data_IF_413692761976
#
_entry.id   IF_413692761976
#
_cell.length_a   1.000
_cell.length_b   1.000
_cell.length_c   1.000
_cell.angle_alpha   90.00
_cell.angle_beta   90.00
_cell.angle_gamma   90.00
#
_symmetry.space_group_name_H-M   'P 1'
#
loop_
_entity.id
_entity.type
_entity.pdbx_description
1 polymer ?
#
# COMPACT_ATOMS: atom_id res chain seq x y z
N UNK A 1 16.00 37.49 -42.05
CA UNK A 1 16.26 37.17 -41.18
C UNK A 1 15.33 35.75 -41.17
N UNK A 2 15.08 34.49 -40.94
CA UNK A 2 14.05 33.75 -40.25
C UNK A 2 14.53 33.62 -38.96
N UNK A 3 13.79 34.22 -38.01
CA UNK A 3 13.97 34.27 -36.77
C UNK A 3 12.73 32.60 -36.66
N UNK A 4 13.22 31.46 -36.84
CA UNK A 4 12.33 30.28 -36.73
C UNK A 4 13.44 28.89 -36.57
N UNK A 5 13.96 29.19 -35.26
CA UNK A 5 14.27 27.32 -34.63
C UNK A 5 15.07 27.87 -33.44
N UNK A 6 14.34 28.16 -32.07
CA UNK A 6 15.40 27.96 -30.91
C UNK A 6 16.04 26.75 -30.77
N UNK A 7 17.38 27.50 -30.36
CA UNK A 7 18.28 26.31 -29.96
C UNK A 7 18.39 25.36 -29.63
N UNK A 8 18.14 23.90 -29.97
CA UNK A 8 17.84 22.48 -30.05
C UNK A 8 18.25 22.50 -28.23
N UNK A 9 19.35 22.68 -27.76
CA UNK A 9 20.24 22.76 -26.44
C UNK A 9 18.77 23.07 -25.90
N UNK A 10 18.39 24.50 -25.75
CA UNK A 10 17.73 25.32 -25.28
C UNK A 10 15.93 24.72 -24.94
N UNK A 11 15.94 23.76 -26.24
CA UNK A 11 14.50 23.32 -26.10
C UNK A 11 14.40 22.18 -25.22
N UNK A 12 16.14 21.24 -25.43
CA UNK A 12 16.03 20.33 -24.43
C UNK A 12 15.73 20.56 -23.02
N UNK A 13 16.89 21.48 -22.49
CA UNK A 13 16.52 21.90 -21.37
C UNK A 13 15.13 22.36 -20.59
N UNK A 14 14.16 23.18 -21.85
CA UNK A 14 13.06 23.39 -21.30
C UNK A 14 12.06 22.46 -21.17
N UNK A 15 12.26 21.47 -22.07
CA UNK A 15 11.09 20.03 -22.56
C UNK A 15 12.03 18.92 -20.99
N UNK A 16 12.94 19.30 -20.42
CA UNK A 16 13.08 18.36 -19.61
C UNK A 16 12.55 19.41 -17.80
N UNK A 17 12.84 20.63 -18.15
CA UNK A 17 12.29 21.16 -16.70
C UNK A 17 11.19 21.26 -17.02
N UNK A 18 9.77 21.44 -18.18
CA UNK A 18 8.72 21.34 -18.15
C UNK A 18 7.69 19.68 -17.81
N UNK A 19 8.67 18.79 -17.67
CA UNK A 19 8.06 17.33 -17.73
C UNK A 19 8.98 17.06 -16.63
N UNK A 20 9.34 17.40 -15.26
CA UNK A 20 10.04 17.94 -14.22
C UNK A 20 9.92 15.75 -13.59
N UNK A 21 11.09 15.53 -14.48
CA UNK A 21 11.65 14.05 -14.01
C UNK A 21 11.49 13.67 -12.97
N UNK A 22 11.34 12.48 -11.96
CA UNK A 22 11.72 12.00 -10.77
C UNK A 22 12.52 10.97 -11.07
N UNK A 23 13.48 10.76 -10.24
CA UNK A 23 14.33 9.41 -10.34
C UNK A 23 14.41 8.52 -8.76
N UNK A 24 14.87 7.12 -8.62
CA UNK A 24 14.80 6.97 -7.57
C UNK A 24 16.34 5.95 -7.57
N UNK A 25 16.89 6.69 -6.31
CA UNK A 25 18.66 6.31 -6.73
C UNK A 25 18.37 5.79 -4.70
N UNK A 26 20.15 4.71 -4.43
CA UNK A 26 20.11 4.74 -3.29
C UNK A 26 20.77 5.94 -2.59
N UNK A 27 20.51 5.78 -1.45
CA UNK A 27 20.58 7.19 -0.10
C UNK A 27 21.74 7.27 -0.04
N UNK A 28 22.60 8.59 0.16
CA UNK A 28 23.76 8.65 0.41
C UNK A 28 24.68 7.62 1.55
N UNK A 29 23.63 8.01 2.78
CA UNK A 29 24.20 6.93 4.07
C UNK A 29 23.28 5.88 4.34
N UNK A 30 23.34 5.13 5.17
CA UNK A 30 22.94 3.58 5.88
C UNK A 30 22.14 4.36 6.87
N UNK A 31 20.65 3.62 7.24
CA UNK A 31 20.15 4.02 7.96
C UNK A 31 19.56 3.26 9.38
N UNK A 32 19.47 3.29 10.79
CA UNK A 32 19.26 2.20 11.78
C UNK A 32 18.12 1.63 11.55
N UNK A 33 18.55 0.28 12.36
CA UNK A 33 17.25 -0.54 12.25
C UNK A 33 15.93 0.32 13.33
N UNK A 34 16.54 0.82 14.50
CA UNK A 34 15.63 1.33 15.27
C UNK A 34 14.87 2.59 15.19
N UNK A 35 15.22 3.32 13.98
CA UNK A 35 14.49 4.58 13.24
C UNK A 35 13.33 4.09 12.50
N UNK A 36 12.96 2.75 12.32
CA UNK A 36 11.85 1.98 11.77
C UNK A 36 11.29 1.24 12.92
N UNK A 37 9.74 1.01 13.19
CA UNK A 37 8.65 0.29 13.50
C UNK A 37 9.80 -1.69 13.33
N UNK A 38 9.39 -2.47 14.37
CA UNK A 38 9.36 -3.82 14.12
C UNK A 38 8.49 -3.97 13.07
N UNK A 39 8.42 -4.86 12.15
CA UNK A 39 7.26 -5.41 11.45
C UNK A 39 6.16 -5.60 12.23
N UNK A 40 4.84 -5.68 11.78
CA UNK A 40 3.69 -6.09 12.24
C UNK A 40 3.76 -7.63 11.93
N UNK A 41 3.34 -8.47 13.12
CA UNK A 41 3.36 -10.16 12.70
C UNK A 41 2.44 -10.63 13.02
N UNK A 42 2.00 -10.76 11.82
CA UNK A 42 0.62 -11.83 12.23
C UNK A 42 0.76 -13.16 11.67
N UNK A 43 -0.48 -13.85 12.29
CA UNK A 43 -0.01 -15.86 12.00
C UNK A 43 -1.48 -15.80 12.25
N UNK A 44 -1.55 -17.28 11.88
CA UNK A 44 -2.67 -17.91 10.92
C UNK A 44 -2.71 -19.43 11.41
N UNK A 45 -3.21 -19.79 11.84
CA UNK A 45 -3.36 -21.69 11.72
C UNK A 45 -4.13 -22.00 10.09
N UNK A 46 -3.27 -22.79 9.33
CA UNK A 46 -4.06 -23.59 8.19
C UNK A 46 -5.18 -24.13 8.48
N UNK A 47 -5.38 -24.84 9.78
CA UNK A 47 -6.51 -25.27 10.77
C UNK A 47 -7.29 -24.68 10.84
N UNK A 48 -8.61 -24.18 10.61
CA UNK A 48 -9.43 -23.15 10.67
C UNK A 48 -10.51 -23.55 11.42
N UNK A 49 -10.45 -24.64 11.89
CA UNK A 49 -11.31 -25.17 12.87
C UNK A 49 -10.81 -25.56 13.89
N UNK A 50 -11.14 -25.96 15.33
CA UNK A 50 -11.02 -27.03 16.52
C UNK A 50 -11.95 -28.11 16.24
N UNK A 51 -11.42 -29.18 15.95
CA UNK A 51 -12.01 -30.54 15.77
C UNK A 51 -12.99 -31.29 17.18
N UNK A 52 -13.01 -30.50 18.03
CA UNK A 52 -14.22 -30.46 19.19
C UNK A 52 -15.41 -29.62 18.89
N UNK A 53 -15.31 -28.51 17.67
CA UNK A 53 -16.28 -27.57 17.69
C UNK A 53 -17.21 -28.22 16.77
N UNK A 54 -16.27 -29.16 15.74
CA UNK A 54 -16.62 -29.38 14.72
C UNK A 54 -15.83 -30.36 13.49
N UNK A 55 -15.88 -32.07 13.60
CA UNK A 55 -15.65 -32.85 12.83
C UNK A 55 -15.70 -32.56 11.44
N UNK A 56 -14.60 -31.90 10.55
CA UNK A 56 -14.92 -31.56 9.39
C UNK A 56 -15.32 -32.73 8.74
N UNK A 57 -14.65 -33.94 8.71
CA UNK A 57 -14.59 -35.32 8.12
C UNK A 57 -15.57 -35.97 7.82
N UNK A 58 -16.31 -35.40 9.16
CA UNK A 58 -18.35 -35.79 9.81
C UNK A 58 -18.81 -35.48 8.91
N UNK A 59 -18.68 -33.76 9.13
CA UNK A 59 -19.47 -33.48 8.51
C UNK A 59 -19.67 -33.16 6.68
N UNK A 60 -18.22 -33.19 6.28
CA UNK A 60 -18.26 -33.82 4.80
C UNK A 60 -18.82 -35.16 4.27
N UNK A 61 -18.75 -36.08 5.25
CA UNK A 61 -19.42 -37.72 5.19
C UNK A 61 -20.76 -37.39 5.33
N UNK A 62 -20.90 -36.73 6.05
CA UNK A 62 -22.90 -36.57 6.17
C UNK A 62 -23.57 -35.61 6.11
N UNK A 63 -23.42 -34.96 4.28
CA UNK A 63 -23.61 -33.59 4.17
C UNK A 63 -24.93 -33.27 4.19
N UNK A 64 -25.46 -34.67 3.91
CA UNK A 64 -27.37 -34.88 3.46
C UNK A 64 -28.15 -34.47 4.86
N UNK A 65 -27.42 -34.96 6.05
CA UNK A 65 -28.52 -34.70 7.24
C UNK A 65 -27.51 -34.09 8.02
N UNK A 66 -26.85 -32.60 8.01
CA UNK A 66 -26.54 -32.14 9.15
C UNK A 66 -27.57 -31.28 9.71
N UNK A 67 -27.63 -31.33 11.18
CA UNK A 67 -27.88 -30.25 12.21
C UNK A 67 -27.94 -29.05 11.44
N UNK A 68 -28.84 -27.95 12.18
CA UNK A 68 -29.21 -26.37 11.82
C UNK A 68 -27.67 -25.90 12.24
N UNK A 69 -27.03 -26.17 13.40
CA UNK A 69 -25.69 -25.70 14.16
C UNK A 69 -24.31 -25.96 12.95
N UNK A 70 -24.00 -27.48 12.82
CA UNK A 70 -23.52 -27.99 11.91
C UNK A 70 -23.56 -26.94 10.44
N UNK A 71 -24.94 -26.94 10.12
CA UNK A 71 -24.70 -26.33 8.74
C UNK A 71 -24.18 -24.87 8.86
N UNK A 72 -25.09 -24.29 10.31
CA UNK A 72 -24.33 -22.81 10.28
C UNK A 72 -22.62 -23.00 10.70
N UNK A 73 -22.09 -23.66 11.20
CA UNK A 73 -20.76 -23.68 11.45
C UNK A 73 -20.35 -23.94 9.82
N UNK A 74 -20.69 -24.71 9.21
CA UNK A 74 -20.01 -25.20 8.15
C UNK A 74 -19.81 -24.09 6.85
N UNK A 75 -21.36 -23.24 6.51
CA UNK A 75 -21.11 -22.14 6.10
C UNK A 75 -20.57 -20.96 6.57
N UNK A 76 -19.88 -20.93 7.65
CA UNK A 76 -19.33 -19.65 7.91
C UNK A 76 -17.51 -20.60 7.63
N UNK A 77 -17.17 -21.68 7.54
CA UNK A 77 -16.00 -22.34 7.25
C UNK A 77 -15.87 -22.37 5.53
N UNK A 78 -16.93 -22.16 4.97
CA UNK A 78 -16.77 -22.37 3.83
C UNK A 78 -16.19 -20.82 3.28
N UNK A 79 -16.07 -20.15 3.72
CA UNK A 79 -15.72 -18.32 3.91
C UNK A 79 -13.96 -18.94 3.46
N UNK A 80 -13.20 -19.32 3.96
CA UNK A 80 -11.61 -19.49 4.68
C UNK A 80 -11.06 -20.42 3.93
N UNK A 81 -12.14 -21.53 3.61
CA UNK A 81 -11.69 -22.94 3.04
C UNK A 81 -11.90 -23.11 2.12
N UNK A 82 -11.03 -23.90 1.12
CA UNK A 82 -11.26 -24.32 -0.17
C UNK A 82 -11.75 -25.43 -0.80
N UNK A 83 -13.01 -24.92 -1.14
CA UNK A 83 -14.06 -26.26 -1.21
C UNK A 83 -14.17 -26.16 -2.66
N UNK A 84 -13.90 -25.27 -3.62
CA UNK A 84 -14.29 -25.32 -4.87
C UNK A 84 -14.41 -26.65 -5.69
N UNK A 85 -13.97 -27.25 -5.56
CA UNK A 85 -14.26 -28.54 -6.13
C UNK A 85 -15.08 -29.69 -5.70
N UNK A 86 -15.83 -29.26 -5.21
CA UNK A 86 -17.06 -30.29 -4.53
C UNK A 86 -18.39 -30.05 -5.10
N UNK A 87 -18.75 -30.34 -6.16
CA UNK A 87 -20.40 -30.12 -6.55
C UNK A 87 -21.17 -30.65 -5.86
N UNK A 88 -21.14 -31.62 -4.73
CA UNK A 88 -22.43 -31.96 -4.05
C UNK A 88 -22.42 -31.45 -2.66
N UNK A 89 -21.91 -30.25 -2.39
CA UNK A 89 -21.47 -28.93 -1.02
C UNK A 89 -22.90 -28.11 -1.09
N UNK A 90 -22.86 -27.78 -2.50
CA UNK A 90 -23.50 -26.76 -2.98
C UNK A 90 -25.38 -26.76 -2.74
N UNK A 91 -25.60 -27.86 -3.20
CA UNK A 91 -26.95 -28.69 -2.81
C UNK A 91 -27.49 -28.67 -1.71
N UNK A 92 -26.61 -29.16 -0.75
CA UNK A 92 -26.42 -29.18 0.27
C UNK A 92 -26.72 -27.98 1.74
N UNK A 93 -26.49 -26.90 0.66
CA UNK A 93 -26.87 -25.61 1.43
C UNK A 93 -27.39 -24.49 1.31
N UNK A 94 -28.05 -25.09 0.20
CA UNK A 94 -28.86 -23.88 -0.28
C UNK A 94 -30.27 -24.53 0.21
N UNK A 95 -30.72 -25.15 1.28
CA UNK A 95 -31.41 -25.74 1.97
C UNK A 95 -32.25 -24.93 3.07
N UNK A 96 -31.40 -24.01 3.47
CA UNK A 96 -31.59 -23.55 4.78
C UNK A 96 -31.29 -22.16 4.77
N UNK A 97 -32.17 -20.96 4.21
CA UNK A 97 -32.09 -19.96 4.20
C UNK A 97 -31.94 -18.80 5.66
N UNK A 98 -30.76 -19.36 6.61
CA UNK A 98 -30.68 -18.44 7.85
C UNK A 98 -29.39 -17.97 7.38
N UNK A 99 -29.81 -16.31 8.30
CA UNK A 99 -28.62 -15.46 8.18
C UNK A 99 -27.86 -15.79 9.51
N UNK A 100 -26.53 -16.11 8.82
CA UNK A 100 -24.96 -16.39 10.15
C UNK A 100 -24.66 -15.39 9.94
N UNK A 101 -24.29 -14.63 11.40
CA UNK A 101 -23.23 -14.45 11.94
C UNK A 101 -21.83 -14.91 11.35
N UNK A 102 -21.01 -15.08 10.53
CA UNK A 102 -19.79 -15.31 9.73
C UNK A 102 -18.60 -14.86 10.97
N UNK A 103 -18.67 -13.49 11.14
CA UNK A 103 -17.54 -13.41 12.24
C UNK A 103 -17.60 -13.90 13.61
N UNK A 104 -18.63 -13.80 13.77
CA UNK A 104 -19.10 -14.69 15.42
C UNK A 104 -18.96 -16.40 15.39
N UNK A 105 -19.20 -17.01 14.25
CA UNK A 105 -18.85 -18.49 13.87
C UNK A 105 -17.78 -18.73 14.17
N UNK A 106 -16.82 -17.86 13.15
CA UNK A 106 -15.26 -18.32 12.61
C UNK A 106 -14.83 -18.04 14.18
N UNK A 107 -15.03 -17.33 14.83
CA UNK A 107 -14.44 -16.66 16.42
C UNK A 107 -14.28 -18.30 16.38
N UNK A 108 -15.60 -18.41 17.33
CA UNK A 108 -16.16 -19.88 18.38
C UNK A 108 -15.49 -21.25 17.35
N UNK A 109 -14.88 -21.36 16.43
CA UNK A 109 -14.85 -22.41 15.74
C UNK A 109 -12.97 -22.63 15.74
N UNK A 110 -12.61 -21.15 15.94
CA UNK A 110 -11.00 -20.65 15.67
C UNK A 110 -10.10 -21.32 16.88
N UNK A 111 -9.03 -21.67 16.48
CA UNK A 111 -7.97 -22.08 17.97
C UNK A 111 -7.91 -21.05 18.45
N UNK A 112 -8.29 -21.18 20.05
CA UNK A 112 -7.79 -20.26 21.33
C UNK A 112 -6.88 -19.86 21.23
N UNK A 113 -6.17 -18.91 21.02
CA UNK A 113 -4.86 -18.42 22.10
C UNK A 113 -4.02 -18.53 22.37
N UNK A 114 -4.59 -19.26 23.81
CA UNK A 114 -4.14 -20.19 25.15
C UNK A 114 -3.37 -21.37 24.47
N UNK A 115 -4.15 -22.16 23.59
CA UNK A 115 -4.09 -23.12 22.99
C UNK A 115 -2.72 -23.43 21.67
N UNK A 116 -2.90 -22.30 21.56
CA UNK A 116 -2.01 -22.25 20.07
C UNK A 116 -0.32 -21.39 20.81
N UNK A 117 -0.70 -20.60 21.26
CA UNK A 117 0.82 -19.76 21.81
C UNK A 117 1.36 -20.21 23.24
N UNK A 118 2.39 -21.06 23.24
CA UNK A 118 2.65 -21.41 24.73
C UNK A 118 4.09 -20.70 25.71
N UNK A 119 5.08 -19.64 24.64
CA UNK A 119 6.04 -19.13 24.87
C UNK A 119 6.28 -17.66 23.92
N UNK A 120 5.82 -16.92 24.77
CA UNK A 120 6.63 -15.61 23.70
C UNK A 120 7.33 -15.00 24.15
N UNK A 121 8.71 -13.87 23.57
CA UNK A 121 9.56 -13.37 23.76
C UNK A 121 9.76 -11.66 23.03
N UNK A 122 9.80 -10.83 23.74
CA UNK A 122 10.32 -9.72 23.11
C UNK A 122 11.55 -9.04 23.00
N UNK A 123 12.72 -8.81 22.31
CA UNK A 123 13.49 -8.69 22.94
C UNK A 123 14.05 -9.42 24.45
N UNK A 124 14.87 -8.66 24.82
CA UNK A 124 14.57 -9.46 26.70
C UNK A 124 13.77 -9.96 27.33
N UNK A 125 12.84 -9.28 27.04
CA UNK A 125 11.35 -9.30 27.94
C UNK A 125 10.55 -11.02 27.63
N UNK A 126 10.51 -11.74 28.26
CA UNK A 126 9.85 -13.00 28.30
C UNK A 126 8.47 -12.64 28.78
N UNK A 127 7.32 -13.19 28.30
CA UNK A 127 5.78 -13.51 28.50
C UNK A 127 5.88 -14.64 29.13
N UNK A 128 4.89 -15.25 29.93
CA UNK A 128 4.07 -16.67 29.91
C UNK A 128 2.98 -16.61 29.31
N UNK A 129 2.04 -15.13 29.34
CA UNK A 129 0.94 -15.09 28.88
C UNK A 129 0.92 -14.10 27.30
N UNK A 130 0.86 -14.50 26.60
CA UNK A 130 1.33 -14.07 24.93
C UNK A 130 -0.23 -12.91 24.91
N UNK A 131 -1.20 -12.78 25.25
CA UNK A 131 -2.24 -12.16 25.10
C UNK A 131 -1.59 -10.73 25.42
N UNK A 132 -1.10 -10.64 25.94
CA UNK A 132 -0.27 -9.08 26.16
C UNK A 132 0.84 -8.57 25.29
N UNK A 133 0.93 -9.19 24.14
CA UNK A 133 2.00 -9.08 23.61
C UNK A 133 0.75 -9.26 22.04
N UNK A 134 -0.01 -10.39 21.85
CA UNK A 134 -0.44 -10.38 20.56
C UNK A 134 -1.88 -10.27 20.31
N UNK A 135 -2.89 -9.77 19.43
CA UNK A 135 -4.06 -9.42 19.56
C UNK A 135 -4.92 -10.36 18.94
N UNK A 136 -6.19 -10.43 18.97
CA UNK A 136 -6.65 -10.83 17.68
C UNK A 136 -7.24 -10.29 16.44
N UNK A 137 -6.48 -10.53 15.27
CA UNK A 137 -7.13 -9.86 13.88
C UNK A 137 -7.92 -10.50 12.59
N UNK A 138 -8.94 -9.79 12.29
CA UNK A 138 -9.59 -10.82 11.04
C UNK A 138 -9.26 -10.59 9.87
N UNK A 139 -8.67 -11.31 9.19
CA UNK A 139 -7.95 -11.59 7.55
C UNK A 139 -8.77 -12.51 6.96
N UNK A 140 -8.51 -12.22 5.42
CA UNK A 140 -8.66 -13.10 4.32
C UNK A 140 -8.77 -14.84 4.44
N UNK A 141 -7.90 -14.76 5.86
CA UNK A 141 -7.51 -16.42 6.18
C UNK A 141 -8.48 -16.91 7.29
N UNK A 142 -9.62 -15.83 7.73
CA UNK A 142 -10.10 -15.84 9.09
C UNK A 142 -9.19 -15.37 10.38
N UNK A 143 -9.92 -15.89 11.65
CA UNK A 143 -9.17 -15.73 12.67
C UNK A 143 -7.32 -16.12 12.91
N UNK A 144 -6.59 -14.85 12.67
CA UNK A 144 -5.28 -14.74 13.30
C UNK A 144 -5.16 -14.02 14.66
N UNK A 145 -3.27 -13.90 14.36
CA UNK A 145 -3.55 -13.36 15.47
C UNK A 145 -2.24 -11.98 15.19
N UNK A 146 -2.12 -11.16 15.91
CA UNK A 146 -1.14 -10.21 15.56
C UNK A 146 -0.30 -9.68 16.65
N UNK A 147 0.69 -9.15 16.44
CA UNK A 147 2.12 -8.83 16.72
C UNK A 147 2.53 -7.38 16.28
N UNK A 148 2.10 -6.64 17.14
CA UNK A 148 2.76 -5.11 16.66
C UNK A 148 2.11 -3.81 15.67
N UNK A 149 0.60 -4.62 15.66
CA UNK A 149 -0.32 -3.77 14.63
C UNK A 149 -1.08 -2.65 15.50
N UNK A 150 -1.42 -1.64 14.47
CA UNK A 150 -1.56 -0.60 15.08
C UNK A 150 -3.69 -0.90 15.21
N UNK A 151 -4.75 -0.92 16.37
CA UNK A 151 -5.89 -0.83 16.06
C UNK A 151 -5.66 0.29 15.70
N UNK A 152 -6.97 0.71 14.72
CA UNK A 152 -7.79 1.87 14.62
C UNK A 152 -8.31 2.58 15.74
N UNK A 153 -8.77 1.82 17.24
CA UNK A 153 -9.04 2.70 18.21
C UNK A 153 -7.69 3.56 18.79
N UNK A 154 -6.51 3.22 18.69
CA UNK A 154 -5.62 3.03 19.46
C UNK A 154 -4.79 4.35 18.20
N UNK A 155 -4.75 4.86 17.67
CA UNK A 155 -4.27 5.49 16.24
C UNK A 155 -4.73 7.16 16.65
N UNK A 156 -5.70 6.95 17.95
CA UNK A 156 -6.04 8.81 18.76
C UNK A 156 -4.87 8.58 19.70
N UNK A 157 -4.53 7.84 20.49
CA UNK A 157 -3.72 7.38 21.55
C UNK A 157 -2.16 7.40 21.12
N UNK A 158 -1.29 8.33 22.22
CA UNK A 158 0.42 8.00 21.77
C UNK A 158 0.74 6.94 22.13
N UNK A 159 0.16 5.79 21.38
CA UNK A 159 0.79 4.48 21.36
C UNK A 159 1.48 4.12 19.95
N UNK A 160 2.66 4.04 20.25
CA UNK A 160 4.16 4.01 19.01
C UNK A 160 4.36 2.68 18.88
N UNK A 161 4.41 1.77 17.81
CA UNK A 161 4.76 0.51 17.16
C UNK A 161 6.21 0.32 18.19
N UNK A 162 6.29 -0.82 18.48
CA UNK A 162 7.71 -1.30 19.25
C UNK A 162 8.75 -1.54 17.94
N UNK A 163 9.51 -0.41 18.44
CA UNK A 163 11.32 -0.76 17.82
C UNK A 163 11.84 -1.55 18.39
N UNK A 164 13.21 -2.05 17.98
CA UNK A 164 13.97 -2.83 18.23
C UNK A 164 15.12 -1.89 18.97
N UNK A 165 15.90 -3.04 20.15
CA UNK A 165 17.01 -1.80 20.80
C UNK A 165 18.18 -2.39 20.09
N UNK A 166 18.07 -3.51 19.40
CA UNK A 166 18.99 -3.95 19.36
C UNK A 166 19.61 -5.29 17.96
N UNK A 167 19.98 -5.63 17.20
CA UNK A 167 20.03 -6.38 15.84
C UNK A 167 20.57 -8.24 16.48
N UNK A 168 20.37 -9.00 15.58
CA UNK A 168 20.08 -10.56 16.02
C UNK A 168 19.84 -11.11 16.62
N UNK A 169 19.79 -12.51 16.75
CA UNK A 169 18.27 -13.71 16.98
C UNK A 169 17.65 -13.43 18.29
N UNK A 170 18.69 -12.50 19.10
CA UNK A 170 18.04 -12.74 20.76
C UNK A 170 17.41 -11.00 21.12
N UNK A 171 17.11 -9.86 19.64
CA UNK A 171 16.70 -8.75 19.69
C UNK A 171 15.27 -8.38 19.52
N UNK A 172 15.03 -10.14 19.00
CA UNK A 172 13.77 -10.00 18.04
C UNK A 172 12.49 -11.02 18.68
N UNK A 173 12.03 -11.03 18.11
CA UNK A 173 10.59 -11.43 18.47
C UNK A 173 10.69 -13.12 18.73
N UNK A 174 10.36 -13.78 19.50
CA UNK A 174 10.33 -15.55 19.41
C UNK A 174 9.23 -15.60 19.92
N UNK A 175 8.75 -16.59 18.83
CA UNK A 175 7.38 -17.64 19.26
C UNK A 175 7.54 -18.86 18.90
N UNK A 176 7.10 -19.49 20.26
CA UNK A 176 6.61 -20.85 20.06
C UNK A 176 5.14 -21.31 20.24
N UNK A 177 4.60 -21.69 19.45
CA UNK A 177 3.57 -22.46 18.77
C UNK A 177 3.43 -24.05 19.52
N UNK A 178 2.20 -24.69 19.51
CA UNK A 178 1.90 -25.60 20.09
C UNK A 178 0.66 -26.05 19.48
N UNK A 179 0.59 -26.98 18.85
CA UNK A 179 -0.72 -27.78 18.55
C UNK A 179 -0.95 -29.05 19.12
N UNK A 180 -2.34 -29.51 19.69
CA UNK A 180 -2.89 -31.00 20.06
C UNK A 180 -2.69 -31.95 18.93
N UNK A 181 -2.58 -32.80 19.03
CA UNK A 181 -2.84 -33.87 17.81
C UNK A 181 -4.51 -34.32 17.53
N UNK A 182 -4.82 -34.70 19.36
CA UNK A 182 -5.90 -34.62 18.87
C UNK A 182 -7.10 -33.61 18.43
N UNK A 183 -6.97 -32.56 18.84
CA UNK A 183 -7.68 -31.27 17.82
C UNK A 183 -7.81 -30.99 16.56
N UNK A 184 -6.60 -32.20 15.92
CA UNK A 184 -6.53 -31.80 14.71
C UNK A 184 -7.56 -31.70 13.62
N UNK A 185 -7.84 -31.04 12.39
CA UNK A 185 -9.04 -30.78 11.69
C UNK A 185 -8.55 -31.28 10.35
N UNK A 186 -8.11 -31.87 9.94
CA UNK A 186 -7.64 -32.20 8.51
C UNK A 186 -8.84 -31.93 7.67
N UNK A 187 -8.67 -31.16 6.13
CA UNK A 187 -9.95 -30.74 5.55
C UNK A 187 -10.40 -29.76 4.97
N UNK A 188 -9.77 -28.50 5.66
CA UNK A 188 -10.63 -27.34 5.41
C UNK A 188 -9.19 -27.02 3.94
N UNK A 189 -7.80 -27.10 3.93
CA UNK A 189 -7.30 -26.76 3.13
C UNK A 189 -6.58 -28.39 2.81
N UNK A 190 -6.38 -28.68 1.65
CA UNK A 190 -5.38 -29.60 1.10
C UNK A 190 -3.90 -30.00 0.77
N UNK A 191 -3.67 -30.82 1.77
CA UNK A 191 -2.11 -31.01 2.00
C UNK A 191 -1.37 -30.36 2.58
N UNK A 192 -1.83 -29.09 3.89
CA UNK A 192 -0.71 -28.17 4.24
C UNK A 192 -1.34 -28.33 5.81
N UNK A 193 -0.47 -28.23 6.46
CA UNK A 193 -0.41 -28.22 7.80
C UNK A 193 0.93 -27.27 8.42
N UNK A 194 0.15 -26.44 9.70
CA UNK A 194 0.83 -25.51 10.48
C UNK A 194 0.51 -23.82 10.40
N UNK A 195 1.57 -22.90 10.51
CA UNK A 195 0.66 -21.44 10.61
C UNK A 195 1.36 -20.99 8.70
N UNK A 196 0.78 -20.04 8.55
CA UNK A 196 0.78 -18.83 7.72
C UNK A 196 1.06 -17.52 8.39
N UNK A 197 1.92 -17.06 8.06
CA UNK A 197 2.83 -16.07 8.54
C UNK A 197 3.18 -14.88 7.95
N UNK A 198 2.69 -13.10 8.00
CA UNK A 198 2.84 -12.30 7.10
C UNK A 198 3.66 -10.93 8.31
N UNK A 199 4.97 -10.70 7.38
CA UNK A 199 5.04 -9.27 7.73
C UNK A 199 4.65 -8.15 7.02
N UNK A 200 3.93 -7.10 7.81
CA UNK A 200 3.28 -5.84 7.26
C UNK A 200 3.80 -4.93 8.27
N UNK A 201 3.49 -3.68 7.41
CA UNK A 201 3.72 -2.27 8.31
C UNK A 201 2.68 -2.40 9.64
N UNK A 202 2.72 -1.44 10.88
CA UNK A 202 1.92 -1.61 11.38
C UNK A 202 0.34 -0.97 11.59
N UNK A 203 0.35 -0.26 10.38
CA UNK A 203 -0.83 0.38 9.67
C UNK A 203 -1.31 -0.32 8.72
N UNK A 204 -0.80 -1.35 8.57
CA UNK A 204 -1.27 -2.16 7.00
C UNK A 204 -2.27 -3.23 7.84
N UNK A 205 -3.45 -3.36 7.15
CA UNK A 205 -4.33 -4.35 7.10
C UNK A 205 -3.78 -5.80 6.71
N UNK A 206 -3.21 -6.90 7.59
CA UNK A 206 -2.94 -8.24 6.77
C UNK A 206 -3.55 -8.77 5.74
N UNK A 207 -3.17 -9.02 4.34
CA UNK A 207 -3.59 -9.91 3.34
C UNK A 207 -2.79 -11.19 3.22
N UNK A 208 -3.65 -12.14 4.26
CA UNK A 208 -2.90 -13.70 4.13
C UNK A 208 -2.75 -14.38 3.23
N UNK A 209 -3.48 -14.32 1.97
CA UNK A 209 -3.73 -14.35 0.84
C UNK A 209 -2.97 -14.16 -0.86
N UNK A 210 -2.31 -12.90 -0.31
CA UNK A 210 -1.46 -12.28 -1.49
C UNK A 210 0.40 -12.68 -0.76
N UNK A 211 0.56 -12.28 0.17
CA UNK A 211 1.95 -12.21 0.71
C UNK A 211 1.88 -13.11 1.90
N UNK A 212 2.85 -14.80 2.33
CA UNK A 212 2.84 -15.30 3.06
C UNK A 212 4.13 -15.82 3.05
N UNK A 213 4.46 -16.37 4.43
CA UNK A 213 5.73 -17.59 5.15
C UNK A 213 4.77 -18.76 5.47
N UNK A 214 4.80 -19.95 4.44
CA UNK A 214 4.91 -21.54 5.60
C UNK A 214 5.28 -21.57 6.63
N UNK A 215 4.88 -21.50 8.02
CA UNK A 215 5.84 -22.39 9.20
C UNK A 215 5.56 -23.66 9.63
N UNK A 216 6.01 -24.77 8.77
CA UNK A 216 5.69 -26.21 9.39
C UNK A 216 5.75 -26.21 10.45
N UNK A 217 5.03 -27.38 11.19
CA UNK A 217 5.52 -28.01 12.59
C UNK A 217 6.88 -28.45 12.40
N UNK A 218 7.39 -28.85 14.02
CA UNK A 218 8.55 -29.29 14.46
C UNK A 218 9.95 -28.76 13.66
N UNK A 219 9.68 -27.45 13.54
CA UNK A 219 11.01 -26.99 12.66
C UNK A 219 11.29 -25.67 13.59
N UNK A 220 12.46 -25.16 13.77
CA UNK A 220 12.70 -23.72 14.60
C UNK A 220 13.05 -23.30 13.16
N UNK A 221 11.98 -22.04 12.88
CA UNK A 221 12.48 -20.94 11.31
C UNK A 221 13.34 -19.76 11.79
N UNK A 222 14.04 -19.82 11.39
CA UNK A 222 14.70 -18.04 11.80
C UNK A 222 14.37 -17.73 10.09
N UNK A 223 13.38 -16.16 10.90
CA UNK A 223 13.36 -15.32 9.94
C UNK A 223 13.92 -13.80 10.12
N UNK A 224 15.26 -13.58 9.61
CA UNK A 224 15.96 -12.64 9.28
C UNK A 224 15.45 -11.32 8.07
N UNK A 225 15.21 -10.11 9.35
CA UNK A 225 14.62 -9.40 8.10
C UNK A 225 14.88 -8.18 7.25
N UNK A 226 15.00 -8.41 6.28
CA UNK A 226 15.39 -6.89 5.38
C UNK A 226 14.82 -5.74 5.43
N UNK A 227 14.50 -4.54 6.07
CA UNK A 227 13.94 -3.53 5.59
C UNK A 227 14.13 -2.73 4.43
N UNK A 228 13.12 -2.67 3.39
CA UNK A 228 13.26 -2.02 2.35
C UNK A 228 12.29 -0.67 2.15
N UNK A 229 12.83 0.25 2.23
CA UNK A 229 12.82 1.48 2.27
C UNK A 229 12.58 2.66 1.24
N UNK A 230 11.67 3.25 0.43
CA UNK A 230 11.35 4.39 -0.17
C UNK A 230 11.05 5.29 0.06
N UNK A 231 11.78 6.51 -0.02
CA UNK A 231 11.30 8.06 0.75
C UNK A 231 11.28 9.43 -0.49
N UNK A 232 10.43 9.78 -0.30
CA UNK A 232 10.27 11.18 -1.34
C UNK A 232 11.04 12.58 -0.56
N UNK A 233 11.57 12.93 -1.59
CA UNK A 233 12.16 14.71 -1.37
C UNK A 233 11.27 15.31 -0.76
N UNK A 234 11.31 16.81 -0.14
CA UNK A 234 10.64 17.38 -0.06
C UNK A 234 10.32 18.38 -1.23
N UNK A 235 11.54 18.46 -2.22
CA UNK A 235 11.03 19.07 -3.19
C UNK A 235 10.39 18.70 -4.19
N UNK A 236 10.00 17.24 -4.61
CA UNK A 236 8.88 16.68 -5.26
C UNK A 236 7.70 16.70 -4.48
N UNK A 237 7.46 17.16 -3.49
CA UNK A 237 5.96 17.21 -2.89
C UNK A 237 5.29 17.91 -3.29
N UNK A 238 5.79 19.40 -4.31
CA UNK A 238 5.04 19.72 -5.15
C UNK A 238 4.53 19.61 -6.66
N UNK A 239 5.07 18.55 -7.09
CA UNK A 239 5.16 17.52 -8.00
C UNK A 239 3.41 16.90 -8.16
N UNK A 240 2.63 17.37 -9.37
CA UNK A 240 1.63 16.20 -9.70
C UNK A 240 2.27 14.79 -9.11
N UNK A 241 1.19 14.09 -8.66
CA UNK A 241 1.11 12.68 -8.01
C UNK A 241 1.34 11.74 -9.52
N UNK A 242 0.69 12.06 -10.47
CA UNK A 242 0.90 11.44 -11.68
C UNK A 242 2.60 11.46 -12.68
N UNK A 243 3.23 12.50 -12.05
CA UNK A 243 4.65 12.71 -12.64
C UNK A 243 5.18 11.97 -11.72
N UNK A 244 5.05 12.03 -10.42
CA UNK A 244 6.04 11.81 -9.08
C UNK A 244 5.84 9.90 -8.87
N UNK A 245 4.37 9.79 -9.36
CA UNK A 245 3.86 8.33 -9.17
C UNK A 245 4.21 7.71 -7.64
N UNK A 246 3.76 9.22 -6.62
CA UNK A 246 3.39 8.07 -5.64
C UNK A 246 2.57 9.29 -5.36
N UNK A 247 1.48 8.83 -3.85
CA UNK A 247 0.96 9.72 -2.76
C UNK A 247 1.50 10.05 -1.94
N UNK A 248 1.48 11.50 -1.17
CA UNK A 248 1.90 11.77 -0.01
C UNK A 248 0.71 11.59 1.16
N UNK A 249 0.96 10.87 2.17
CA UNK A 249 -0.18 9.88 3.09
C UNK A 249 -1.57 11.20 3.33
N UNK A 250 -1.38 12.19 3.17
CA UNK A 250 -2.96 13.42 3.30
C UNK A 250 -3.23 13.78 1.88
N UNK A 251 -2.75 13.68 1.13
CA UNK A 251 -3.23 13.74 -0.48
C UNK A 251 -4.36 13.24 -0.92
N UNK A 252 -5.18 12.24 -0.31
CA UNK A 252 -5.79 11.32 -0.57
C UNK A 252 -6.35 10.53 0.84
N UNK A 253 -7.39 11.01 0.82
CA UNK A 253 -8.56 10.27 2.13
C UNK A 253 -8.93 9.25 1.47
N UNK A 254 -9.54 8.00 2.23
CA UNK A 254 -9.68 6.88 2.47
C UNK A 254 -11.01 7.00 3.38
N UNK A 255 -12.14 5.73 2.94
CA UNK A 255 -13.30 5.73 4.12
C UNK A 255 -12.86 5.63 5.35
N UNK A 256 -12.45 4.07 4.79
CA UNK A 256 -12.39 3.35 6.27
C UNK A 256 -10.92 3.19 6.94
N UNK A 257 -9.62 3.82 6.18
CA UNK A 257 -7.87 4.40 6.66
C UNK A 257 -7.87 5.50 7.17
N UNK A 258 -7.55 5.66 8.07
CA UNK A 258 -7.12 7.37 8.40
C UNK A 258 -5.97 7.57 7.53
N UNK A 259 -5.07 6.73 7.00
CA UNK A 259 -3.55 7.38 6.58
C UNK A 259 -3.32 6.67 5.36
N UNK A 260 -3.77 7.10 4.24
CA UNK A 260 -3.23 6.43 2.42
C UNK A 260 -2.45 5.05 2.85
N UNK A 261 -2.61 4.45 2.35
CA UNK A 261 -1.53 3.24 1.64
C UNK A 261 -2.08 3.01 0.52
N UNK A 262 -1.19 2.11 -0.30
CA UNK A 262 -1.32 1.72 -1.30
C UNK A 262 -2.42 0.27 -0.73
N UNK A 263 -1.82 -0.13 0.23
CA UNK A 263 -2.58 -1.52 -0.23
C UNK A 263 -4.24 -1.33 0.79
N UNK A 264 -4.27 -0.50 1.45
CA UNK A 264 -5.94 0.70 2.26
C UNK A 264 -6.51 0.79 0.68
N UNK A 265 -5.60 1.71 0.21
CA UNK A 265 -6.41 2.28 -1.15
C UNK A 265 -6.94 1.09 -2.09
N UNK A 266 -6.17 -0.09 -2.71
CA UNK A 266 -6.66 -1.22 -3.32
C UNK A 266 -7.88 -1.80 -2.44
N UNK A 267 -7.82 -2.58 -1.72
CA UNK A 267 -8.70 -3.13 -0.19
C UNK A 267 -10.39 -2.40 -0.33
N UNK A 268 -10.03 -0.85 -0.08
CA UNK A 268 -11.10 -0.15 -0.52
C UNK A 268 -11.64 0.06 -1.51
N UNK A 269 -11.21 0.27 -2.90
CA UNK A 269 -11.50 0.35 -3.74
C UNK A 269 -12.16 -1.16 -4.19
N UNK A 270 -11.65 -2.67 -3.81
CA UNK A 270 -12.27 -3.61 -4.05
C UNK A 270 -13.55 -4.40 -3.19
N UNK A 271 -13.56 -3.55 -2.06
CA UNK A 271 -14.67 -3.46 -1.54
C UNK A 271 -15.84 -2.72 -2.05
N UNK A 272 -15.74 -1.47 -2.13
CA UNK A 272 -16.28 -1.00 -3.25
C UNK A 272 -17.02 -1.30 -4.51
N UNK A 273 -16.20 -2.02 -5.01
CA UNK A 273 -16.38 -2.86 -6.87
C UNK A 273 -17.49 -4.20 -6.18
N UNK A 274 -16.90 -5.01 -4.82
CA UNK A 274 -17.99 -5.99 -4.82
C UNK A 274 -19.15 -5.92 -4.43
N UNK A 275 -19.28 -4.58 -3.45
CA UNK A 275 -20.78 -4.29 -2.95
C UNK A 275 -21.30 -3.68 -4.12
N UNK A 276 -20.67 -2.93 -5.02
CA UNK A 276 -21.49 -2.56 -6.46
C UNK A 276 -22.06 -3.66 -7.62
N UNK A 277 -21.19 -4.80 -7.10
CA UNK A 277 -21.45 -5.91 -8.43
C UNK A 277 -22.52 -6.94 -7.49
N UNK A 278 -22.21 -7.11 -6.28
CA UNK A 278 -23.39 -8.31 -5.73
C UNK A 278 -24.07 -7.95 -4.57
N UNK A 279 -24.05 -6.74 -4.03
CA UNK A 279 -24.55 -6.07 -2.97
C UNK A 279 -24.26 -6.67 -1.95
N UNK A 280 -23.11 -6.82 -1.63
CA UNK A 280 -22.71 -7.91 -0.05
C UNK A 280 -20.77 -7.59 -0.45
N UNK A 281 -20.27 -7.62 0.91
CA UNK A 281 -19.08 -7.80 1.10
C UNK A 281 -18.42 -9.24 1.43
N UNK A 282 -17.06 -9.45 1.38
CA UNK A 282 -16.42 -9.92 1.86
C UNK A 282 -16.17 -10.12 3.39
N UNK A 283 -15.93 -10.96 4.77
CA UNK A 283 -15.91 -10.99 6.03
C UNK A 283 -15.35 -10.28 6.49
N UNK A 284 -13.92 -10.54 5.41
CA UNK A 284 -12.54 -9.93 5.82
C UNK A 284 -12.51 -8.27 5.03
N UNK A 285 -13.30 -8.11 4.52
CA UNK A 285 -13.31 -6.40 3.74
C UNK A 285 -13.60 -5.50 4.54
N UNK A 286 -13.22 -4.09 4.33
CA UNK A 286 -13.46 -2.86 5.39
C UNK A 286 -14.91 -2.93 4.93
N UNK A 287 -15.60 -2.47 5.93
CA UNK A 287 -17.05 -1.54 5.79
C UNK A 287 -17.78 -0.73 6.78
N UNK A 288 -19.02 -0.46 6.58
CA UNK A 288 -19.79 -0.17 7.59
C UNK A 288 -20.57 -1.66 8.63
N UNK A 289 -21.23 -0.96 9.42
CA UNK A 289 -22.12 -1.99 10.41
C UNK A 289 -23.18 -2.05 9.70
N UNK A 290 -23.69 -1.48 8.75
CA UNK A 290 -25.16 -1.82 7.88
C UNK A 290 -25.07 -2.28 6.66
N UNK A 291 -23.73 -2.50 5.78
CA UNK A 291 -23.50 -3.20 5.16
C UNK A 291 -23.26 -4.65 5.09
N UNK A 292 -23.99 -5.25 4.38
CA UNK A 292 -24.40 -7.09 4.80
C UNK A 292 -22.94 -7.85 4.01
N UNK A 293 -22.73 -8.91 4.88
CA UNK A 293 -21.38 -9.46 4.73
C UNK A 293 -21.82 -11.12 3.55
N UNK A 294 -21.37 -11.12 2.67
CA UNK A 294 -22.05 -12.38 1.34
C UNK A 294 -22.00 -13.33 2.51
N UNK A 295 -23.03 -14.39 2.20
CA UNK A 295 -23.44 -15.38 2.30
C UNK A 295 -22.52 -16.68 1.31
N UNK A 296 -22.76 -17.67 1.73
CA UNK A 296 -22.00 -18.71 1.13
C UNK A 296 -22.27 -18.84 -0.46
N UNK A 297 -23.74 -18.55 -0.74
CA UNK A 297 -24.26 -18.36 -2.07
C UNK A 297 -24.07 -17.11 -3.04
N UNK A 298 -23.64 -15.99 -2.49
CA UNK A 298 -22.94 -14.86 -2.98
C UNK A 298 -21.47 -15.33 -3.15
N UNK A 299 -20.99 -16.19 -2.47
CA UNK A 299 -19.28 -16.08 -2.67
C UNK A 299 -18.86 -15.91 -3.69
N UNK A 300 -19.20 -16.83 -4.48
CA UNK A 300 -18.93 -16.77 -6.20
C UNK A 300 -18.99 -15.55 -6.51
N UNK A 301 -20.14 -14.51 -6.31
CA UNK A 301 -20.08 -13.22 -7.38
C UNK A 301 -18.91 -13.02 -6.62
N UNK A 302 -18.72 -12.78 -5.34
CA UNK A 302 -17.86 -11.90 -4.95
C UNK A 302 -16.25 -11.96 -5.20
N UNK A 303 -16.09 -13.41 -5.45
CA UNK A 303 -14.74 -14.07 -6.37
C UNK A 303 -14.70 -13.42 -7.93
N UNK A 304 -16.04 -13.36 -7.95
CA UNK A 304 -15.67 -13.22 -10.32
C UNK A 304 -15.78 -11.72 -9.69
N UNK A 305 -16.28 -10.92 -9.24
CA UNK A 305 -16.02 -9.41 -9.46
C UNK A 305 -15.07 -9.28 -9.00
N UNK A 306 -14.35 -10.07 -8.05
CA UNK A 306 -12.49 -9.54 -7.67
C UNK A 306 -11.79 -10.02 -9.07
N UNK A 307 -12.27 -10.92 -9.83
CA UNK A 307 -11.51 -11.45 -10.95
C UNK A 307 -11.45 -10.07 -11.97
N UNK A 308 -12.91 -10.16 -12.35
CA UNK A 308 -12.94 -9.15 -12.96
C UNK A 308 -12.67 -7.57 -12.90
N UNK A 309 -12.48 -7.27 -11.06
CA UNK A 309 -11.81 -5.81 -11.50
C UNK A 309 -10.47 -5.79 -11.84
N UNK A 310 -9.39 -7.05 -11.53
CA UNK A 310 -7.80 -7.03 -11.86
C UNK A 310 -7.91 -7.72 -13.73
N UNK A 311 -8.80 -7.84 -13.93
CA UNK A 311 -9.07 -7.80 -15.44
C UNK A 311 -9.32 -6.60 -16.44
N UNK A 312 -10.54 -5.96 -15.75
CA UNK A 312 -10.33 -4.53 -16.12
C UNK A 312 -9.39 -3.55 -16.02
N UNK A 313 -8.94 -3.30 -14.84
CA UNK A 313 -7.78 -2.84 -14.77
C UNK A 313 -6.41 -3.00 -15.73
N UNK A 314 -5.98 -4.34 -16.14
CA UNK A 314 -5.16 -4.64 -17.31
C UNK A 314 -5.64 -3.92 -18.48
N UNK A 315 -6.71 -3.93 -18.95
CA UNK A 315 -7.27 -3.80 -20.26
C UNK A 315 -7.61 -2.10 -20.51
N UNK A 316 -7.87 -1.68 -19.24
CA UNK A 316 -7.38 -0.09 -18.94
C UNK A 316 -6.56 0.02 -19.59
N UNK A 317 -5.38 -0.19 -18.68
CA UNK A 317 -3.69 0.16 -19.00
C UNK A 317 -3.53 0.18 -20.24
N UNK A 318 -3.73 -0.99 -21.00
CA UNK A 318 -3.03 -1.81 -22.33
C UNK A 318 -4.09 -0.28 -23.51
N UNK A 319 -5.10 -0.03 -22.90
CA UNK A 319 -5.77 1.15 -23.72
C UNK A 319 -5.42 2.39 -23.50
N UNK A 320 -5.26 2.38 -22.58
CA UNK A 320 -4.17 3.84 -22.33
C UNK A 320 -3.05 4.19 -22.74
N UNK A 321 -2.22 2.71 -23.03
CA UNK A 321 -0.91 3.16 -23.77
C UNK A 321 -0.91 2.89 -25.05
N UNK A 322 -1.92 2.38 -25.82
CA UNK A 322 -2.55 2.39 -27.02
C UNK A 322 -3.32 4.13 -27.35
N UNK A 323 -3.59 4.15 -26.58
CA UNK A 323 -4.17 5.73 -26.96
C UNK A 323 -3.23 6.98 -26.80
N UNK A 324 -2.24 6.76 -26.03
CA UNK A 324 -1.27 7.78 -25.71
C UNK A 324 -0.50 7.57 -27.04
N UNK A 325 -0.32 6.34 -27.01
CA UNK A 325 0.82 6.35 -28.94
C UNK A 325 0.00 7.01 -29.89
N UNK A 326 -1.02 6.52 -29.92
CA UNK A 326 -1.77 7.19 -31.34
C UNK A 326 -2.14 8.22 -31.27
N UNK A 327 -2.07 9.16 -30.03
CA UNK A 327 -2.15 10.63 -29.93
C UNK A 327 -0.67 11.23 -30.55
N UNK A 328 0.51 10.77 -29.65
CA UNK A 328 1.48 11.17 -30.32
C UNK A 328 1.72 11.28 -31.55
N UNK A 329 1.84 10.09 -32.21
CA UNK A 329 1.69 9.89 -34.01
C UNK A 329 0.89 10.90 -34.93
N UNK A 330 -0.30 11.47 -34.13
CA UNK A 330 -1.41 12.69 -34.76
C UNK A 330 -2.37 12.06 -35.56
N UNK A 331 -2.76 10.18 -35.33
CA UNK A 331 -3.18 9.40 -35.94
C UNK A 331 -4.96 10.13 -34.48
N UNK A 332 -5.07 10.36 -33.70
CA UNK A 332 -6.25 10.55 -32.88
C UNK A 332 -5.75 11.43 -32.18
N UNK A 333 -7.25 12.23 -32.08
CA UNK A 333 -7.09 13.71 -31.10
C UNK A 333 -7.39 13.10 -29.36
N UNK A 334 -7.49 13.86 -28.69
CA UNK A 334 -8.23 13.87 -27.49
C UNK A 334 -9.61 13.71 -27.35
N UNK A 335 -10.06 13.83 -28.52
CA UNK A 335 -12.02 14.07 -28.27
C UNK A 335 -12.65 12.77 -28.74
N UNK A 336 -11.67 11.51 -29.13
CA UNK A 336 -11.56 10.57 -29.69
C UNK A 336 -12.70 9.65 -28.41
N UNK A 337 -13.48 8.75 -29.25
CA UNK A 337 -14.69 7.70 -28.40
C UNK A 337 -13.59 6.66 -27.58
N UNK A 338 -12.61 6.33 -27.80
CA UNK A 338 -11.78 5.82 -26.93
C UNK A 338 -10.88 6.52 -25.57
N UNK A 339 -10.86 7.52 -26.01
CA UNK A 339 -10.92 8.55 -24.71
C UNK A 339 -11.74 8.43 -23.70
N UNK A 340 -13.03 8.58 -24.37
CA UNK A 340 -13.94 8.32 -23.61
C UNK A 340 -14.50 7.48 -22.51
N UNK A 341 -14.35 6.14 -23.27
CA UNK A 341 -14.25 4.72 -22.78
C UNK A 341 -13.24 4.64 -22.02
N UNK A 342 -12.35 5.35 -22.24
CA UNK A 342 -10.81 4.83 -20.77
C UNK A 342 -11.36 5.83 -19.72
N UNK A 343 -11.97 7.18 -19.73
CA UNK A 343 -12.55 7.72 -18.68
C UNK A 343 -13.91 6.54 -17.77
N UNK A 344 -14.58 5.81 -18.66
CA UNK A 344 -16.22 5.34 -18.21
C UNK A 344 -15.71 4.49 -17.63
N UNK A 345 -14.12 3.70 -17.91
CA UNK A 345 -13.88 2.52 -17.09
C UNK A 345 -13.47 2.76 -15.51
N UNK A 346 -13.93 2.20 -14.89
CA UNK A 346 -14.05 2.58 -13.36
C UNK A 346 -12.63 2.21 -12.93
N UNK A 347 -11.83 2.90 -12.20
CA UNK A 347 -10.32 2.80 -11.83
C UNK A 347 -9.55 2.78 -10.80
N UNK A 348 -9.45 1.94 -9.74
CA UNK A 348 -8.33 1.81 -8.93
C UNK A 348 -6.88 2.54 -9.02
N UNK A 349 -7.14 4.18 -8.88
CA UNK A 349 -5.45 4.85 -8.99
C UNK A 349 -5.19 4.97 -7.91
N UNK A 350 -4.58 3.84 -7.20
CA UNK A 350 -4.13 3.44 -6.44
C UNK A 350 -2.33 3.56 -6.55
N UNK A 351 -1.87 4.70 -6.34
CA UNK A 351 -0.02 4.91 -6.59
C UNK A 351 0.52 4.63 -5.01
N UNK A 352 1.45 4.31 -5.36
CA UNK A 352 2.22 3.97 -3.79
C UNK A 352 2.21 5.33 -2.99
N UNK A 353 2.36 4.49 -1.57
CA UNK A 353 2.58 6.10 -1.08
C UNK A 353 4.48 6.54 -1.16
N UNK A 354 4.53 8.06 -0.92
CA UNK A 354 5.76 8.83 -1.41
C UNK A 354 7.06 8.11 -0.28
N UNK A 355 6.42 7.54 0.94
CA UNK A 355 7.30 6.83 2.08
C UNK A 355 6.83 5.78 1.71
N UNK A 356 7.64 4.70 1.87
CA UNK A 356 6.98 3.13 1.51
C UNK A 356 7.85 1.96 2.58
N UNK A 357 7.44 1.70 3.64
CA UNK A 357 8.68 0.55 3.99
C UNK A 357 7.74 -0.54 4.08
N UNK A 358 8.97 -1.61 3.41
CA UNK A 358 8.83 -3.33 3.09
C UNK A 358 9.74 -4.19 4.02
N UNK A 359 9.52 -5.44 4.71
CA UNK A 359 9.81 -6.11 4.91
C UNK A 359 10.29 -7.66 4.02
N UNK A 360 11.94 -7.67 3.73
CA UNK A 360 11.71 -9.05 2.94
C UNK A 360 12.30 -10.01 4.01
N UNK A 361 11.63 -11.05 3.84
CA UNK A 361 12.18 -11.76 5.05
C UNK A 361 13.33 -12.99 4.11
N UNK A 362 14.24 -13.20 4.78
CA UNK A 362 15.50 -14.50 4.63
C UNK A 362 15.07 -15.57 5.54
N UNK A 363 14.20 -16.88 5.10
CA UNK A 363 14.29 -17.92 5.98
C UNK A 363 15.57 -19.02 5.92
N UNK A 364 15.19 -18.80 7.43
CA UNK A 364 16.21 -20.48 7.39
C UNK A 364 15.46 -21.26 8.16
N UNK A 365 15.74 -22.90 8.38
CA UNK A 365 14.72 -23.88 8.70
C UNK A 365 15.69 -25.00 9.12
N UNK A 366 15.32 -25.60 10.26
CA UNK A 366 16.31 -26.58 11.38
C UNK A 366 15.14 -27.32 11.85
N UNK A 367 15.77 -28.92 12.28
CA UNK A 367 14.50 -29.32 13.01
C UNK A 367 14.62 -28.89 14.61
N UNK A 368 13.74 -29.03 14.66
CA UNK A 368 13.26 -28.52 16.44
C UNK A 368 12.92 -29.80 17.37
N UNK A 369 14.06 -30.02 18.12
CA UNK A 369 14.35 -31.35 19.17
C UNK A 369 14.31 -30.98 20.20
N UNK A 370 12.87 -30.39 21.03
CA UNK A 370 12.44 -30.20 22.21
C UNK A 370 11.80 -30.83 22.66
N UNK A 371 11.61 -31.69 23.71
CA UNK A 371 10.46 -32.62 24.28
C UNK A 371 9.79 -33.35 23.13
N UNK A 372 9.97 -34.91 22.98
CA UNK A 372 9.27 -35.76 21.99
C UNK A 372 8.03 -35.31 22.59
N UNK A 373 6.85 -34.67 22.37
CA UNK A 373 5.69 -34.69 23.43
C UNK A 373 4.51 -35.19 22.24
N UNK A 374 4.28 -36.68 22.81
CA UNK A 374 3.28 -37.33 21.80
C UNK A 374 2.20 -36.92 21.03
N UNK A 375 1.75 -35.77 22.41
CA UNK A 375 0.37 -34.99 21.86
C UNK A 375 0.45 -34.10 21.16
N UNK A 376 1.37 -33.48 21.31
CA UNK A 376 1.43 -32.05 20.32
C UNK A 376 2.70 -32.03 19.26
N UNK A 377 2.12 -31.08 18.35
CA UNK A 377 2.78 -30.60 17.47
C UNK A 377 3.61 -28.97 17.71
N UNK A 378 4.52 -29.21 18.09
CA UNK A 378 5.35 -27.78 18.47
C UNK A 378 6.05 -27.04 17.04
N UNK A 379 6.11 -25.85 17.07
CA UNK A 379 7.21 -25.40 16.04
C UNK A 379 7.82 -23.82 16.95
N UNK A 380 8.92 -23.63 16.31
CA UNK A 380 9.73 -22.26 16.93
C UNK A 380 9.87 -21.30 16.26
N UNK A 381 9.19 -20.02 16.31
CA UNK A 381 9.51 -18.95 15.11
C UNK A 381 10.38 -17.82 15.31
N UNK A 382 11.76 -17.61 15.15
CA UNK A 382 12.56 -16.37 15.81
C UNK A 382 12.25 -15.09 14.61
N UNK A 383 12.00 -14.38 14.72
CA UNK A 383 12.16 -13.07 13.80
C UNK A 383 12.92 -11.88 14.46
N UNK A 384 13.78 -11.19 13.62
CA UNK A 384 14.86 -10.52 13.77
C UNK A 384 15.11 -9.68 12.60
N UNK A 385 15.99 -8.45 12.99
CA UNK A 385 16.73 -7.43 12.07
C UNK A 385 17.74 -7.94 11.46
N UNK A 386 18.28 -8.56 10.35
CA UNK A 386 19.17 -9.34 9.63
C UNK A 386 20.61 -8.32 9.93
N UNK A 387 20.72 -7.07 10.41
CA UNK A 387 21.86 -5.47 10.44
C UNK A 387 21.03 -4.88 10.95
N UNK A 388 21.94 -3.93 12.00
CA UNK A 388 22.17 -3.19 12.29
C UNK A 388 21.55 -1.68 11.85
N UNK A 389 22.08 -2.02 10.29
CA UNK A 389 21.53 -0.77 9.25
C UNK A 389 21.37 -1.03 8.01
N UNK A 390 19.97 -0.17 6.96
CA UNK A 390 19.73 -0.91 5.97
C UNK A 390 19.92 0.55 4.93
N UNK A 391 19.59 0.12 3.80
CA UNK A 391 19.79 1.32 2.70
C UNK A 391 18.13 1.77 2.25
N UNK A 392 18.58 3.01 2.03
CA UNK A 392 16.82 3.39 1.93
C UNK A 392 17.30 3.68 0.22
N UNK A 393 16.08 3.80 -0.65
CA UNK A 393 16.18 4.40 -1.72
C UNK A 393 15.60 5.70 -1.45
N UNK A 394 15.94 6.88 -2.32
CA UNK A 394 15.10 8.21 -2.41
C UNK A 394 15.04 9.13 -3.57
N UNK A 395 13.95 8.86 -3.93
CA UNK A 395 12.95 9.65 -5.01
C UNK A 395 13.75 11.66 -4.69
N UNK A 396 13.73 11.51 -5.69
CA UNK A 396 14.41 13.31 -5.97
C UNK A 396 13.92 13.69 -7.52
N UNK A 397 13.92 14.67 -7.83
CA UNK A 397 13.98 15.50 -8.57
C UNK A 397 15.30 15.84 -9.56
N UNK A 398 15.24 15.28 -10.94
CA UNK A 398 16.51 15.41 -11.74
C UNK A 398 16.81 16.55 -11.93
N UNK A 399 15.75 17.27 -11.98
CA UNK A 399 16.23 18.40 -12.62
C UNK A 399 15.61 19.98 -12.02
N UNK A 400 16.29 20.31 -11.27
CA UNK A 400 15.89 21.65 -10.29
C UNK A 400 15.76 23.15 -10.72
N UNK A 401 14.61 23.90 -10.73
CA UNK A 401 14.84 25.02 -11.24
C UNK A 401 16.52 26.04 -10.93
N UNK A 402 16.84 25.85 -10.36
CA UNK A 402 18.59 26.07 -9.95
C UNK A 402 19.23 25.45 -11.49
N UNK A 403 19.00 24.07 -11.53
CA UNK A 403 19.84 23.77 -13.12
C UNK A 403 19.50 24.62 -14.53
N UNK A 404 18.18 24.96 -14.26
CA UNK A 404 17.71 25.31 -15.41
C UNK A 404 18.68 26.86 -15.96
N UNK A 405 18.62 27.36 -14.83
CA UNK A 405 18.75 28.86 -14.31
C UNK A 405 20.44 28.72 -14.68
N UNK A 406 20.93 27.79 -14.14
CA UNK A 406 22.80 27.43 -14.20
C UNK A 406 23.24 27.29 -15.79
N UNK A 407 22.07 26.52 -16.17
CA UNK A 407 22.41 25.68 -18.11
C UNK A 407 22.71 26.89 -18.90
N UNK A 408 21.33 27.74 -18.44
CA UNK A 408 20.64 29.13 -19.57
C UNK A 408 21.81 30.14 -19.69
N UNK A 409 21.69 30.15 -17.85
CA UNK A 409 23.12 31.55 -17.64
C UNK A 409 24.54 31.03 -18.42
N UNK A 410 24.21 29.37 -18.04
CA UNK A 410 26.04 29.09 -18.95
C UNK A 410 25.99 29.25 -20.54
N UNK A 411 24.86 29.40 -21.03
CA UNK A 411 24.81 29.21 -22.05
C UNK A 411 24.45 31.04 -22.69
N UNK A 412 24.39 31.48 -22.25
CA UNK A 412 24.10 33.04 -22.45
C UNK A 412 25.78 34.22 -21.94
N UNK A 413 26.05 33.60 -20.90
CA UNK A 413 27.61 33.89 -20.31
C UNK A 413 28.54 33.55 -21.62
N UNK A 414 28.15 32.24 -22.33
CA UNK A 414 29.76 31.47 -23.09
C UNK A 414 29.50 32.07 -24.26
N UNK A 415 27.97 32.52 -24.94
CA UNK A 415 27.99 33.37 -26.46
C UNK A 415 27.64 34.38 -26.79
N UNK A 416 26.70 34.45 -25.94
CA UNK A 416 26.69 36.42 -25.77
C UNK A 416 27.98 37.19 -24.56
N UNK A 417 28.55 36.95 -23.83
CA UNK A 417 29.27 37.35 -23.06
C UNK A 417 28.16 37.82 -21.72
N UNK A 418 27.31 37.76 -21.68
CA UNK A 418 26.58 38.62 -21.10
C UNK A 418 25.97 37.97 -19.36
N UNK A 419 25.76 38.72 -18.66
CA UNK A 419 25.18 37.75 -17.69
C UNK A 419 24.10 38.67 -16.60
N UNK A 420 23.26 38.29 -15.68
CA UNK A 420 22.45 38.70 -14.67
C UNK A 420 22.63 40.44 -14.94
N UNK A 421 23.95 40.43 -14.43
CA UNK A 421 24.01 41.87 -14.37
C UNK A 421 23.97 43.20 -15.71
N UNK A 422 24.55 42.43 -16.78
CA UNK A 422 23.86 42.74 -17.96
C UNK A 422 22.76 43.30 -18.50
N UNK A 423 22.05 42.50 -18.00
CA UNK A 423 20.38 42.83 -17.83
C UNK A 423 19.93 43.75 -17.29
N UNK A 424 20.35 43.70 -16.11
CA UNK A 424 20.06 44.92 -14.83
C UNK A 424 20.58 46.18 -15.16
N UNK A 425 21.71 46.26 -15.91
CA UNK A 425 22.13 47.88 -16.49
C UNK A 425 21.66 47.76 -18.01
N UNK A 426 20.92 47.04 -18.99
CA UNK A 426 20.33 46.99 -19.67
C UNK A 426 18.73 48.18 -19.31
N UNK A 427 18.36 46.98 -18.29
CA UNK A 427 16.60 48.06 -18.02
C UNK A 427 17.31 49.48 -17.32
N UNK A 428 18.65 49.39 -15.99
CA UNK A 428 18.45 50.80 -15.74
C UNK A 428 19.18 51.71 -16.67
N UNK A 429 19.63 51.84 -18.17
CA UNK A 429 19.79 52.21 -19.37
C UNK A 429 18.73 52.70 -19.65
N UNK A 430 17.59 51.32 -19.89
CA UNK A 430 16.37 52.16 -20.57
C UNK A 430 15.41 52.81 -20.15
N UNK A 431 15.66 52.55 -18.36
CA UNK A 431 14.41 53.20 -17.25
C UNK A 431 15.09 54.70 -17.00
N UNK A 432 16.08 54.91 -17.27
CA UNK A 432 16.86 56.34 -17.39
C UNK A 432 17.27 56.91 -18.57
N UNK A 433 16.89 56.54 -19.83
CA UNK A 433 16.59 57.43 -20.59
C UNK A 433 14.84 57.35 -20.83
N UNK A 434 14.32 56.36 -20.87
CA UNK A 434 12.95 57.25 -20.65
C UNK A 434 12.25 58.21 -19.77
N UNK A 435 12.92 58.03 -18.79
CA UNK A 435 12.65 59.29 -17.59
C UNK A 435 13.04 60.72 -18.23
N UNK A 436 14.71 60.45 -19.25
CA UNK A 436 15.54 61.60 -19.89
C UNK A 436 14.11 62.10 -20.40
N UNK A 437 13.37 61.04 -21.26
CA UNK A 437 12.41 61.44 -22.39
C UNK A 437 11.77 61.80 -22.10
N UNK A 438 10.84 61.94 -21.27
CA UNK A 438 9.82 61.89 -20.18
C UNK A 438 10.10 63.44 -19.53
N UNK A 439 10.77 63.59 -19.32
CA UNK A 439 11.65 65.00 -18.76
C UNK A 439 11.55 65.88 -19.92
N UNK A 440 12.16 65.85 -21.13
CA UNK A 440 12.36 66.53 -22.25
C UNK A 440 11.15 66.71 -23.11
N UNK A 441 9.93 66.18 -23.17
CA UNK A 441 8.60 66.37 -23.24
C UNK A 441 8.08 67.23 -22.24
N UNK A 442 8.62 67.15 -21.85
CA UNK A 442 7.77 68.08 -20.15
C UNK A 442 8.15 69.65 -20.94
N UNK A 443 9.71 69.95 -20.46
CA UNK A 443 10.25 70.37 -21.12
C UNK A 443 10.10 71.77 -22.71
N UNK A 444 9.84 70.84 -23.47
CA UNK A 444 9.17 71.46 -24.74
C UNK A 444 7.65 71.95 -24.59
N UNK A 445 6.92 70.99 -23.78
CA UNK A 445 4.97 71.72 -23.27
C UNK A 445 5.54 73.33 -22.50
N UNK A 446 6.78 73.07 -22.14
CA UNK A 446 6.86 74.89 -20.97
C UNK A 446 7.16 75.57 -22.23
N UNK A 447 7.76 75.62 -22.97
CA UNK A 447 8.62 76.43 -24.24
C UNK A 447 7.85 77.07 -25.29
N UNK A 448 6.24 76.49 -25.52
CA UNK A 448 5.14 77.47 -26.13
C UNK A 448 4.81 78.41 -25.65
N UNK A 449 5.17 80.02 -25.81
CA UNK A 449 4.97 81.34 -25.10
C UNK A 449 3.45 81.72 -25.91
N UNK A 450 2.22 81.54 -25.07
CA UNK A 450 1.18 82.51 -26.00
C UNK A 450 1.63 83.88 -26.34
N UNK A 451 2.17 83.88 -27.19
CA UNK A 451 1.97 85.39 -28.20
C UNK A 451 0.50 85.62 -29.05
N UNK A 452 -0.57 86.07 -28.52
CA UNK A 452 -1.73 86.20 -28.95
C UNK A 452 -2.53 87.27 -28.31
N UNK A 453 -2.24 88.71 -28.44
CA UNK A 453 -2.79 90.47 -28.70
C UNK A 453 -2.52 90.97 -27.23
N UNK A 454 -2.72 92.04 -27.44
CA UNK A 454 -3.43 93.19 -27.01
C UNK A 454 -2.40 94.28 -27.55
N UNK A 455 -2.92 95.21 -28.31
CA UNK A 455 -2.67 96.49 -28.88
C UNK A 455 -3.54 97.56 -28.23
N UNK A 456 -2.84 98.90 -27.81
CA UNK A 456 -3.31 100.23 -27.56
C UNK A 456 -4.08 100.23 -26.30
N UNK A 457 -3.38 101.35 -25.36
CA UNK A 457 -3.45 102.41 -25.88
C UNK A 457 -2.67 103.45 -24.67
#
# INVERSE_FOLDING_TARGET
MRITSGNPVMRKESFAHKNRPVMISIAKSLSPTFEIPFPAVTICSEEKAVKSEIDFAKVLRNSENLTEEESSKLKALLQVCDFRDRENLQDALEVNQMEVDIVSTLEELANPMDDLFERCRYGSFRFSDCKKLFSKVITDEGICYTFNMLDRKDLFKDVYPHRVHGTGYESGLYIELKKKKSNMNPGCKRGVRGFRLTLHTPIELPLMSKDFLYIPFQKLTSIAVNPHMIYSSKDVKDYDPSSRQCYFSNERNLTFFKTYTKSGCALECLSKHVLSSCGCVKFSMPRDNLTQICDYSMLECAYEAERNLTTRDLERKLLQKQLKRALKHGEITKKDEGFKRLKKMESCNCLTTCTSLKYEPEISQTDFIISDDPEHEVTVINIYFKHAHYTRLKRYEVYALSDFLSSTGGIFGLFLGCSVLSFIEIFYHIITYCIRKVKRKTNEVNITPNIGDITRF
#
